data_IF_890193028155
#
_entry.id   IF_890193028155
#
_cell.length_a   1.000
_cell.length_b   1.000
_cell.length_c   1.000
_cell.angle_alpha   90.00
_cell.angle_beta   90.00
_cell.angle_gamma   90.00
#
_symmetry.space_group_name_H-M   'P 1'
#
loop_
_entity.id
_entity.type
_entity.pdbx_description
1 polymer ?
#
# COMPACT_ATOMS: atom_id res chain seq x y z
N UNK A 1 -11.65 -7.11 -3.19
CA UNK A 1 -11.07 -6.34 -3.80
C UNK A 1 -10.30 -6.15 -5.27
N UNK A 2 -9.67 -6.06 -5.72
CA UNK A 2 -9.30 -6.36 -7.03
C UNK A 2 -7.95 -6.98 -6.86
N UNK A 3 -7.77 -8.64 -7.08
CA UNK A 3 -6.12 -8.81 -6.75
C UNK A 3 -5.49 -8.23 -8.30
N UNK A 4 -4.26 -7.59 -7.63
CA UNK A 4 -3.29 -7.42 -8.71
C UNK A 4 -2.49 -8.05 -9.93
N UNK A 5 -2.80 -9.31 -9.18
CA UNK A 5 -2.41 -10.29 -10.65
C UNK A 5 -3.62 -10.99 -11.23
N UNK A 6 -5.06 -10.36 -10.79
CA UNK A 6 -5.87 -10.49 -12.07
C UNK A 6 -5.79 -10.07 -13.56
N UNK A 7 -6.13 -11.19 -14.28
CA UNK A 7 -6.57 -9.83 -15.78
C UNK A 7 -7.80 -8.64 -15.46
N UNK A 8 -8.51 -8.25 -14.78
CA UNK A 8 -9.46 -7.43 -14.12
C UNK A 8 -8.60 -6.44 -13.89
N UNK A 9 -7.79 -6.33 -12.75
CA UNK A 9 -6.61 -5.81 -12.50
C UNK A 9 -5.81 -4.84 -13.89
N UNK A 10 -5.14 -6.08 -14.51
CA UNK A 10 -4.27 -5.77 -15.32
C UNK A 10 -5.08 -4.66 -16.05
N UNK A 11 -6.53 -5.00 -17.27
CA UNK A 11 -7.37 -4.30 -17.65
C UNK A 11 -7.68 -2.84 -17.56
N UNK A 12 -7.74 -2.58 -15.95
CA UNK A 12 -8.06 -1.17 -15.35
C UNK A 12 -6.94 -0.50 -15.71
N UNK A 13 -5.60 -1.22 -15.60
CA UNK A 13 -4.40 -0.23 -15.56
C UNK A 13 -3.99 0.05 -16.82
N UNK A 14 -4.38 -0.75 -17.82
CA UNK A 14 -4.70 -0.20 -19.07
C UNK A 14 -5.64 0.40 -19.81
N UNK A 15 -6.79 0.70 -18.89
CA UNK A 15 -7.79 1.50 -19.05
C UNK A 15 -7.11 2.72 -19.01
N UNK A 16 -6.69 3.00 -17.60
CA UNK A 16 -5.96 4.54 -17.37
C UNK A 16 -4.83 4.89 -18.24
N UNK A 17 -4.52 3.86 -18.54
CA UNK A 17 -3.09 4.40 -19.47
C UNK A 17 -3.49 4.81 -20.77
N UNK A 18 -5.00 4.33 -21.31
CA UNK A 18 -5.41 4.80 -21.85
C UNK A 18 -5.57 5.98 -21.97
N UNK A 19 -4.96 6.06 -23.48
CA UNK A 19 -4.69 8.53 -23.98
C UNK A 19 -6.12 9.17 -23.80
N UNK A 20 -7.60 8.29 -23.72
CA UNK A 20 -8.82 8.93 -23.83
C UNK A 20 -9.22 9.36 -22.48
N UNK A 21 -8.54 8.60 -21.21
CA UNK A 21 -8.88 8.80 -19.82
C UNK A 21 -7.56 10.20 -19.45
N UNK A 22 -6.34 10.16 -20.12
CA UNK A 22 -6.09 10.76 -19.75
C UNK A 22 -5.30 12.10 -20.27
N UNK A 23 -6.15 12.55 -21.64
CA UNK A 23 -6.43 13.65 -22.66
C UNK A 23 -5.92 14.85 -22.30
N UNK A 24 -6.94 15.10 -20.44
CA UNK A 24 -6.54 16.21 -20.04
C UNK A 24 -4.76 16.33 -19.20
N UNK A 25 -4.14 15.40 -18.56
CA UNK A 25 -2.92 15.57 -18.18
C UNK A 25 -2.14 15.26 -19.55
N UNK A 26 -2.26 14.46 -20.39
CA UNK A 26 -1.52 14.38 -21.70
C UNK A 26 -0.93 15.81 -22.58
N UNK A 27 -1.85 16.68 -22.06
CA UNK A 27 -2.00 17.99 -22.79
C UNK A 27 -1.43 18.63 -22.31
N UNK A 28 -1.32 18.62 -20.81
CA UNK A 28 -0.62 19.62 -19.83
C UNK A 28 0.36 19.07 -19.59
N UNK A 29 1.16 17.87 -20.40
CA UNK A 29 2.13 17.29 -19.64
C UNK A 29 3.81 17.60 -21.34
N UNK A 30 4.66 18.12 -20.66
CA UNK A 30 5.79 18.09 -21.77
C UNK A 30 5.93 17.17 -22.47
N UNK A 31 6.32 16.89 -23.73
CA UNK A 31 6.52 15.97 -24.72
C UNK A 31 7.34 14.74 -24.07
N UNK A 32 8.38 14.98 -23.57
CA UNK A 32 9.23 13.80 -23.31
C UNK A 32 8.37 12.87 -21.89
N UNK A 33 7.35 13.50 -21.13
CA UNK A 33 6.57 12.85 -20.76
C UNK A 33 5.31 12.12 -20.59
N UNK A 34 5.29 12.03 -22.03
CA UNK A 34 3.46 11.64 -22.72
C UNK A 34 3.13 10.18 -22.77
N UNK A 35 4.38 9.43 -22.12
CA UNK A 35 3.90 8.38 -21.91
C UNK A 35 4.23 7.47 -20.44
N UNK A 36 3.14 7.26 -19.78
CA UNK A 36 2.95 7.17 -17.96
C UNK A 36 3.43 5.41 -18.10
N UNK A 37 4.29 5.32 -17.85
CA UNK A 37 4.05 3.57 -17.85
C UNK A 37 4.35 3.55 -16.36
N UNK A 38 2.72 2.63 -16.26
CA UNK A 38 2.34 2.91 -14.98
C UNK A 38 2.64 1.58 -13.94
N UNK A 39 3.62 1.55 -13.21
CA UNK A 39 4.52 0.30 -12.82
C UNK A 39 3.01 -0.10 -11.79
N UNK A 40 2.82 -1.67 -11.96
CA UNK A 40 1.41 -2.06 -11.30
C UNK A 40 1.45 -1.96 -9.70
N UNK A 41 2.81 -1.83 -9.25
CA UNK A 41 2.81 -2.02 -8.07
C UNK A 41 2.54 0.15 -7.40
N UNK A 42 3.42 0.71 -7.89
CA UNK A 42 2.97 2.21 -7.64
C UNK A 42 1.60 2.58 -7.56
N UNK A 43 1.48 2.49 -8.59
CA UNK A 43 -0.18 2.20 -9.01
C UNK A 43 -0.86 2.17 -7.91
N UNK A 44 -1.51 0.74 -7.39
CA UNK A 44 -2.01 0.27 -6.16
C UNK A 44 -1.84 0.71 -4.86
N UNK A 45 -0.53 0.64 -5.30
CA UNK A 45 -0.05 1.57 -3.66
C UNK A 45 -0.81 2.82 -3.87
N UNK A 46 -0.32 3.69 -4.62
CA UNK A 46 -0.85 5.26 -4.66
C UNK A 46 -2.40 5.14 -4.17
N UNK A 47 -3.19 4.07 -5.05
CA UNK A 47 -4.68 4.15 -4.43
C UNK A 47 -4.85 3.57 -3.28
N UNK A 48 -3.67 2.61 -2.67
CA UNK A 48 -4.26 2.03 -1.83
C UNK A 48 -4.55 3.36 -0.66
N UNK A 49 -3.15 4.45 -0.58
CA UNK A 49 -2.56 5.51 0.31
C UNK A 49 -4.01 6.06 0.07
N UNK A 50 -4.71 6.69 -0.97
CA UNK A 50 -5.77 7.36 -1.19
C UNK A 50 -6.95 6.94 -0.42
N UNK A 51 -7.15 5.70 -0.15
CA UNK A 51 -8.20 4.92 0.58
C UNK A 51 -7.87 5.09 2.20
N UNK A 52 -6.93 4.90 2.16
CA UNK A 52 -6.23 4.62 3.83
C UNK A 52 -6.78 6.65 4.30
N UNK A 53 -6.40 7.46 3.42
CA UNK A 53 -6.41 8.98 3.91
C UNK A 53 -7.96 8.86 3.77
N UNK A 54 -8.96 8.59 2.85
CA UNK A 54 -10.35 8.96 2.83
C UNK A 54 -11.12 8.42 4.11
N UNK A 55 -10.47 7.35 5.11
CA UNK A 55 -11.28 6.61 5.96
C UNK A 55 -12.20 7.42 6.93
N UNK A 56 -12.90 7.13 7.51
CA UNK A 56 -14.14 7.66 8.24
C UNK A 56 -13.93 8.61 9.86
N UNK A 57 -12.90 9.71 9.54
CA UNK A 57 -12.58 10.43 10.28
C UNK A 57 -11.83 10.06 11.64
N UNK A 58 -11.63 8.90 11.75
CA UNK A 58 -10.52 8.20 12.99
C UNK A 58 -9.30 8.43 12.36
N UNK A 59 -8.10 9.04 13.01
CA UNK A 59 -6.61 9.11 12.56
C UNK A 59 -6.22 7.28 12.04
N UNK A 60 -5.16 7.31 11.33
CA UNK A 60 -4.91 6.03 10.97
C UNK A 60 -4.32 5.29 11.18
N UNK A 61 -3.37 5.51 12.21
CA UNK A 61 -3.01 4.85 13.34
C UNK A 61 -3.71 4.38 14.70
N UNK A 62 -4.41 4.97 14.63
CA UNK A 62 -5.82 4.19 15.57
C UNK A 62 -6.69 3.29 14.59
N UNK A 63 -6.74 3.23 13.78
CA UNK A 63 -7.39 1.98 12.61
C UNK A 63 -6.05 1.07 12.41
N UNK A 64 -5.28 1.44 12.21
CA UNK A 64 -4.02 0.44 11.63
C UNK A 64 -3.93 -0.25 12.81
N UNK A 65 -3.23 0.41 14.17
CA UNK A 65 -3.13 -0.31 15.54
C UNK A 65 -4.64 -1.19 16.12
N UNK A 66 -5.79 -1.38 16.07
CA UNK A 66 -7.03 -1.86 15.78
C UNK A 66 -7.13 -3.07 14.91
N UNK A 67 -6.43 -2.60 13.74
CA UNK A 67 -6.62 -4.28 12.79
C UNK A 67 -5.41 -5.47 12.74
N UNK A 68 -4.20 -4.21 13.54
CA UNK A 68 -2.97 -5.13 13.72
C UNK A 68 -3.07 -6.44 14.71
N UNK A 69 -4.28 -6.11 16.04
CA UNK A 69 -4.58 -7.52 16.53
C UNK A 69 -6.13 -7.55 15.97
N UNK A 70 -6.37 -7.76 15.28
CA UNK A 70 -7.42 -8.90 14.15
C UNK A 70 -6.76 -9.99 13.33
N UNK A 71 -7.53 -10.46 12.80
CA UNK A 71 -7.40 -11.52 11.52
C UNK A 71 -6.24 -10.79 10.70
N UNK A 72 -5.32 -11.81 10.62
CA UNK A 72 -4.64 -11.33 9.65
C UNK A 72 -4.91 -11.31 8.09
N UNK A 73 -4.79 -10.35 7.09
CA UNK A 73 -5.13 -10.39 6.08
C UNK A 73 -4.40 -11.46 5.38
N UNK A 74 -5.44 -12.24 4.29
CA UNK A 74 -4.38 -12.76 3.11
C UNK A 74 -3.58 -12.67 2.31
N UNK A 75 -2.60 -13.70 2.47
CA UNK A 75 -1.41 -12.98 1.96
C UNK A 75 -0.82 -13.92 0.45
N UNK A 76 -0.31 -13.38 -0.41
CA UNK A 76 -0.18 -13.84 -1.72
C UNK A 76 1.29 -14.30 -2.29
N UNK A 77 2.35 -13.58 -1.51
CA UNK A 77 3.54 -13.84 -2.22
C UNK A 77 4.93 -13.26 -0.71
N UNK A 78 5.67 -14.00 -0.76
CA UNK A 78 6.47 -13.43 0.30
C UNK A 78 7.19 -12.01 0.52
N UNK A 79 7.35 -11.11 -0.08
CA UNK A 79 6.98 -9.81 0.30
C UNK A 79 5.88 -9.08 0.71
N UNK A 80 5.07 -9.64 0.42
CA UNK A 80 3.54 -9.95 0.72
C UNK A 80 3.57 -9.91 1.95
N UNK A 81 3.73 -11.22 2.86
CA UNK A 81 3.63 -11.47 4.37
C UNK A 81 4.92 -10.40 4.99
N UNK A 82 5.59 -10.35 4.35
CA UNK A 82 6.76 -9.48 4.90
C UNK A 82 5.70 -7.78 5.26
N UNK A 83 5.32 -7.31 4.26
CA UNK A 83 4.91 -6.02 4.06
C UNK A 83 3.68 -5.82 5.46
N UNK A 84 2.78 -6.92 5.23
CA UNK A 84 1.65 -7.55 6.21
C UNK A 84 2.49 -7.45 7.52
N UNK A 85 3.47 -8.14 7.80
CA UNK A 85 4.45 -8.20 9.42
C UNK A 85 4.42 -6.74 9.82
N UNK A 86 5.33 -6.00 9.06
CA UNK A 86 5.87 -4.80 9.34
C UNK A 86 4.74 -3.89 9.19
N UNK A 87 3.26 -3.80 8.31
CA UNK A 87 2.30 -3.30 8.80
C UNK A 87 1.57 -3.79 10.63
N UNK A 88 1.67 -4.52 10.72
CA UNK A 88 1.33 -5.32 11.85
C UNK A 88 1.94 -5.04 12.92
N UNK A 89 3.57 -5.01 12.58
CA UNK A 89 4.18 -4.83 13.94
C UNK A 89 4.33 -3.51 14.36
N UNK A 90 4.43 -2.59 13.15
CA UNK A 90 4.75 -1.28 13.80
C UNK A 90 3.74 -0.43 12.63
N UNK A 91 2.17 -0.23 13.26
CA UNK A 91 1.48 0.03 12.61
C UNK A 91 1.41 1.96 12.85
N UNK A 92 1.89 2.30 13.83
CA UNK A 92 2.22 3.75 14.33
C UNK A 92 3.89 4.28 12.86
N UNK A 93 4.71 3.75 13.02
CA UNK A 93 5.73 3.77 11.89
C UNK A 93 5.32 3.62 10.71
N UNK A 94 4.36 3.01 9.80
CA UNK A 94 3.66 2.81 8.62
C UNK A 94 2.82 4.33 8.24
N UNK A 95 1.95 4.56 9.77
CA UNK A 95 0.74 5.92 9.62
C UNK A 95 1.69 6.72 9.52
N UNK A 96 3.08 6.98 10.54
CA UNK A 96 3.92 8.34 9.86
C UNK A 96 4.45 8.42 8.43
N UNK A 97 4.79 7.35 8.00
CA UNK A 97 5.12 6.95 6.31
C UNK A 97 4.71 7.44 5.80
N UNK A 98 3.10 7.22 5.65
CA UNK A 98 1.96 8.07 4.59
C UNK A 98 1.99 9.39 4.97
N UNK A 99 2.18 9.27 6.05
CA UNK A 99 1.89 11.18 6.60
C UNK A 99 3.12 12.23 5.89
N UNK A 100 4.43 11.14 5.64
CA UNK A 100 4.94 12.23 4.42
C UNK A 100 5.01 12.12 3.04
N UNK A 101 6.26 13.62 2.78
CA UNK A 101 5.45 13.32 1.13
C UNK A 101 6.68 12.55 0.73
N UNK A 102 6.30 11.59 -0.64
CA UNK A 102 7.19 10.78 -1.03
C UNK A 102 8.80 11.29 -1.62
N UNK A 103 9.57 10.59 -1.41
CA UNK A 103 10.75 11.01 -2.23
C UNK A 103 11.33 12.11 -1.01
N UNK A 104 10.98 12.50 0.16
CA UNK A 104 11.62 13.62 1.20
C UNK A 104 12.11 12.66 2.30
N UNK A 105 13.11 13.51 2.70
CA UNK A 105 14.14 13.23 3.80
C UNK A 105 13.17 12.76 5.07
N UNK A 106 12.05 12.88 5.34
CA UNK A 106 11.26 12.92 6.37
C UNK A 106 10.95 11.50 5.89
N UNK A 107 10.39 11.07 4.52
CA UNK A 107 10.34 9.46 4.13
C UNK A 107 11.39 8.57 4.80
N UNK A 108 12.47 9.22 4.35
CA UNK A 108 13.76 8.28 4.75
C UNK A 108 14.17 8.14 5.66
N UNK A 109 13.33 8.94 6.92
CA UNK A 109 14.03 8.87 8.19
C UNK A 109 12.91 8.00 8.73
N UNK A 110 11.38 8.02 8.43
CA UNK A 110 11.28 6.85 8.24
C UNK A 110 11.12 5.63 8.04
N UNK A 111 11.80 5.35 7.43
CA UNK A 111 12.26 4.21 6.59
C UNK A 111 13.51 3.42 7.51
N UNK A 112 14.50 4.54 8.04
CA UNK A 112 15.44 3.91 9.33
C UNK A 112 14.62 3.27 9.93
N UNK A 113 13.82 4.11 10.86
CA UNK A 113 12.57 3.52 12.01
C UNK A 113 12.19 1.60 11.88
N UNK A 114 11.56 2.03 10.31
CA UNK A 114 11.19 0.81 9.65
C UNK A 114 11.92 -0.23 9.59
N UNK A 115 13.14 -0.10 9.54
CA UNK A 115 14.47 -1.12 9.14
C UNK A 115 14.24 -2.53 9.93
N UNK A 116 14.54 -1.56 11.16
CA UNK A 116 14.41 -3.15 12.27
C UNK A 116 12.98 -3.65 12.23
N UNK A 117 12.09 -3.35 12.35
CA UNK A 117 10.85 -3.89 12.23
C UNK A 117 10.80 -4.94 10.70
N UNK A 118 11.27 -4.50 9.97
CA UNK A 118 11.64 -5.12 8.83
C UNK A 118 12.46 -6.35 8.54
N UNK A 119 13.62 -6.19 9.22
CA UNK A 119 14.50 -7.08 9.73
C UNK A 119 13.98 -8.52 10.25
N UNK A 120 13.16 -7.95 11.23
CA UNK A 120 12.24 -9.18 12.02
C UNK A 120 11.47 -9.70 11.85
N UNK A 121 10.87 -9.31 10.55
CA UNK A 121 9.76 -9.84 9.30
C UNK A 121 10.15 -10.65 8.13
N UNK A 122 11.79 -10.35 8.29
CA UNK A 122 12.32 -10.96 7.23
C UNK A 122 12.99 -12.28 7.53
N UNK A 123 12.81 -13.43 6.73
CA UNK A 123 13.48 -14.78 7.53
C UNK A 123 14.52 -14.56 7.10
N UNK A 124 15.11 -15.82 8.06
CA UNK A 124 16.83 -15.91 7.69
C UNK A 124 17.31 -16.10 6.72
N UNK A 125 18.30 -15.83 6.04
CA UNK A 125 18.77 -15.90 4.53
C UNK A 125 18.27 -15.23 3.53
N UNK A 126 17.37 -14.49 3.79
CA UNK A 126 16.23 -13.78 2.32
C UNK A 126 16.41 -12.34 2.98
N UNK A 127 16.35 -11.67 1.83
CA UNK A 127 16.56 -10.18 1.84
C UNK A 127 15.11 -9.58 0.87
N UNK A 128 14.42 -8.70 1.56
CA UNK A 128 14.05 -7.61 0.05
C UNK A 128 14.95 -6.47 -0.56
N UNK A 129 14.92 -6.67 -1.67
CA UNK A 129 15.38 -5.42 -2.26
C UNK A 129 15.01 -4.87 -3.06
N UNK A 130 13.83 -3.73 -2.56
CA UNK A 130 13.30 -2.83 -3.11
C UNK A 130 13.62 -1.51 -3.12
N UNK A 131 12.90 -0.57 -4.02
CA UNK A 131 12.98 0.89 -3.70
C UNK A 131 12.41 1.45 -2.75
N UNK A 132 12.52 2.50 -1.93
CA UNK A 132 11.62 2.84 -1.53
C UNK A 132 10.34 3.68 -1.87
N UNK A 133 9.58 3.54 -3.06
CA UNK A 133 8.52 3.76 -3.75
C UNK A 133 8.21 2.11 -3.67
N UNK A 134 8.74 1.40 -4.31
CA UNK A 134 8.03 0.03 -3.88
C UNK A 134 7.76 -0.68 -2.58
N UNK A 135 8.87 -0.28 -1.53
CA UNK A 135 8.60 -0.44 -0.26
C UNK A 135 7.28 0.46 0.05
N UNK A 136 7.22 1.34 0.12
CA UNK A 136 5.85 2.49 0.44
C UNK A 136 4.69 1.45 -0.34
N UNK A 137 4.78 1.42 -1.29
CA UNK A 137 3.89 0.73 -2.23
C UNK A 137 2.87 -0.36 -1.33
N UNK A 138 4.06 -1.39 -1.15
CA UNK A 138 3.81 -2.72 -0.84
C UNK A 138 3.10 -2.30 0.48
N UNK A 139 3.32 -1.85 1.64
CA UNK A 139 3.07 -1.16 2.85
C UNK A 139 1.56 -0.48 3.26
N UNK A 140 1.30 0.49 1.69
CA UNK A 140 -0.02 0.57 1.45
C UNK A 140 -1.17 -0.26 1.02
N UNK A 141 -0.48 -1.07 0.28
CA UNK A 141 -1.46 -2.31 -0.30
C UNK A 141 -1.89 -2.96 1.32
N UNK A 142 -0.75 -3.40 2.35
CA UNK A 142 -0.79 -4.37 3.15
C UNK A 142 -1.99 -3.83 3.69
N UNK A 143 -1.60 -2.48 4.39
CA UNK A 143 -2.23 -1.77 5.53
C UNK A 143 -3.89 -1.43 4.95
N UNK A 144 -3.89 -1.46 3.78
CA UNK A 144 -5.74 -1.10 3.33
C UNK A 144 -5.97 -2.51 3.07
N UNK A 145 -5.61 -3.51 2.91
CA UNK A 145 -6.29 -5.12 3.24
C UNK A 145 -6.30 -5.41 4.41
N UNK A 146 -5.15 -5.14 5.58
CA UNK A 146 -5.24 -5.38 6.77
C UNK A 146 -6.78 -4.58 7.39
N UNK A 147 -6.66 -3.33 7.05
CA UNK A 147 -7.84 -2.75 7.42
C UNK A 147 -9.68 -3.52 6.80
N UNK A 148 -9.94 -3.95 5.63
CA UNK A 148 -10.58 -4.24 4.74
C UNK A 148 -11.45 -5.79 5.36
N UNK A 149 -9.63 -6.22 5.41
CA UNK A 149 -10.16 -7.38 6.67
C UNK A 149 -10.73 -7.59 8.05
N UNK A 150 -10.31 -6.33 8.34
CA UNK A 150 -11.11 -6.35 9.79
C UNK A 150 -12.92 -5.89 9.81
N UNK A 151 -13.01 -5.37 8.68
CA UNK A 151 -14.18 -4.47 8.31
C UNK A 151 -15.25 -6.09 8.10
N UNK A 152 -14.74 -6.42 7.16
CA UNK A 152 -15.15 -7.76 6.95
C UNK A 152 -15.75 -8.66 8.02
N UNK A 153 -14.77 -8.34 8.95
CA UNK A 153 -15.08 -9.68 10.65
C UNK A 153 -16.11 -8.61 11.30
N UNK A 154 -16.13 -7.67 11.09
CA UNK A 154 -16.92 -7.15 11.92
C UNK A 154 -18.61 -7.46 11.30
N UNK A 155 -18.75 -7.10 10.10
CA UNK A 155 -19.66 -7.27 9.49
C UNK A 155 -20.36 -9.11 9.75
N UNK A 156 -19.44 -9.95 9.59
CA UNK A 156 -19.79 -11.36 10.07
C UNK A 156 -20.42 -11.64 11.58
N UNK A 157 -19.77 -10.46 12.19
CA UNK A 157 -20.50 -10.93 13.62
C UNK A 157 -21.45 -9.99 14.01
N UNK A 158 -22.19 -9.46 13.15
CA UNK A 158 -23.37 -8.08 13.27
C UNK A 158 -24.60 -9.18 12.55
N UNK A 159 -24.24 -10.22 11.48
CA UNK A 159 -25.28 -10.72 11.14
C UNK A 159 -25.25 -12.26 11.65
N UNK A 160 -25.07 -12.66 12.81
CA UNK A 160 -24.60 -13.89 13.66
C UNK A 160 -25.55 -13.77 14.81
#
# INVERSE_FOLDING_TARGET
>A
MLDYRSNEYRRLIDDLADRRVSSECFNAMPRRYRRIELGGLPFAGGLAERMLEAGDGEPLVMRLSMAAIGTPAETYSYTDQVANCVARGAPNLVADLFATPVASDAETAVFTQIDPVLDICTQDGSSINASPLAMRSMLATASYRMLAAQTEEMNENDDA
#
